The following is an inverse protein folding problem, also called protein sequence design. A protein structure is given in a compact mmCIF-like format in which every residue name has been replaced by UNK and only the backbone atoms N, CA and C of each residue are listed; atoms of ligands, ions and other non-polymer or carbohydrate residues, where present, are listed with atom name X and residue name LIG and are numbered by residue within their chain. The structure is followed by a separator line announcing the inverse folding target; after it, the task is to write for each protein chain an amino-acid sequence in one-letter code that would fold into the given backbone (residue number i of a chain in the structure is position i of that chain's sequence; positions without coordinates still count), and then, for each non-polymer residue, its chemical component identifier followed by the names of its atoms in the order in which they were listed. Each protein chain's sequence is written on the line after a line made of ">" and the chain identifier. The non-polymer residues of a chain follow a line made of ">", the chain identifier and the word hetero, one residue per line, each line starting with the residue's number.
data_IF_977147901117
#
_entry.id   IF_977147901117
#
_cell.length_a   1.000
_cell.length_b   1.000
_cell.length_c   1.000
_cell.angle_alpha   90.00
_cell.angle_beta   90.00
_cell.angle_gamma   90.00
#
_symmetry.space_group_name_H-M   'P 1'
#
loop_
_entity.id
_entity.type
_entity.pdbx_description
1 polymer ?
#
# COMPACT_ATOMS: atom_id res chain seq x y z
N UNK A 1 13.66 -3.77 5.37
CA UNK A 1 12.75 -3.54 5.91
C UNK A 1 12.42 -2.12 6.31
N UNK A 2 11.18 -1.55 5.43
CA UNK A 2 10.58 -0.22 5.42
C UNK A 2 9.62 -0.33 6.13
N UNK A 3 9.18 0.93 6.82
CA UNK A 3 7.84 1.53 6.94
C UNK A 3 7.01 2.45 6.15
N UNK A 4 5.69 2.33 6.03
CA UNK A 4 5.13 3.13 5.27
C UNK A 4 3.59 3.66 6.02
N UNK A 5 2.95 4.39 5.42
CA UNK A 5 1.72 4.94 5.81
C UNK A 5 0.89 4.61 4.74
N UNK A 6 0.16 4.55 5.09
CA UNK A 6 -1.08 4.11 4.04
C UNK A 6 -1.86 4.61 4.47
N UNK A 7 -2.98 5.66 3.49
CA UNK A 7 -3.99 6.25 3.98
C UNK A 7 -4.83 5.76 2.47
N UNK A 8 -5.78 4.95 2.95
CA UNK A 8 -6.99 4.37 2.51
C UNK A 8 -8.56 5.21 2.47
N UNK A 9 -8.85 5.64 1.36
CA UNK A 9 -10.64 5.93 1.59
C UNK A 9 -10.75 5.08 1.25
N UNK A 10 -12.40 4.67 2.82
CA UNK A 10 -13.51 3.58 2.30
C UNK A 10 -14.29 4.21 1.44
N UNK A 11 -15.06 3.36 0.26
CA UNK A 11 -16.16 3.63 -0.26
C UNK A 11 -17.08 4.23 0.11
N UNK A 12 -18.08 3.84 1.32
CA UNK A 12 -18.88 4.16 2.14
C UNK A 12 -19.01 5.43 3.40
N UNK A 13 -17.52 6.12 3.17
CA UNK A 13 -17.46 7.10 4.48
C UNK A 13 -16.89 8.28 3.98
N UNK A 14 -16.85 9.74 4.09
CA UNK A 14 -16.21 10.69 3.61
C UNK A 14 -14.31 10.72 4.29
N UNK A 15 -14.42 9.81 5.55
CA UNK A 15 -13.42 9.30 6.05
C UNK A 15 -12.42 8.69 5.73
N UNK A 16 -11.24 8.86 5.61
CA UNK A 16 -9.69 7.91 5.10
C UNK A 16 -9.45 7.37 5.91
N UNK A 17 -8.99 6.21 5.95
CA UNK A 17 -8.08 5.82 7.47
C UNK A 17 -6.60 5.92 7.32
N UNK A 18 -5.87 6.19 8.02
CA UNK A 18 -4.46 5.88 8.11
C UNK A 18 -3.76 4.86 8.87
N UNK A 19 -2.94 3.79 8.07
CA UNK A 19 -2.64 2.44 8.62
C UNK A 19 -0.99 2.37 8.58
N UNK A 20 -0.42 2.07 9.89
CA UNK A 20 1.00 1.65 9.67
C UNK A 20 1.19 0.52 8.60
N UNK A 21 1.80 0.60 7.64
CA UNK A 21 2.22 -0.33 6.76
C UNK A 21 3.64 -0.85 6.80
N UNK A 22 3.96 -2.01 7.31
CA UNK A 22 5.32 -3.03 7.15
C UNK A 22 5.71 -3.26 5.65
N UNK A 23 6.67 -2.59 5.19
CA UNK A 23 6.99 -2.38 3.42
C UNK A 23 8.59 -3.52 3.08
N UNK A 24 7.95 -4.02 2.26
CA UNK A 24 9.58 -4.54 1.74
C UNK A 24 9.35 -4.74 0.20
N UNK A 25 10.55 -4.26 -0.12
CA UNK A 25 10.87 -4.03 -1.89
C UNK A 25 12.12 -4.85 -1.95
N UNK A 26 12.12 -5.82 -3.17
CA UNK A 26 13.06 -6.06 -3.69
C UNK A 26 13.35 -6.29 -5.16
N UNK A 27 14.63 -5.95 -5.83
CA UNK A 27 14.79 -7.15 -7.00
C UNK A 27 15.12 -8.14 -7.23
N UNK A 28 14.31 -8.73 -8.12
CA UNK A 28 14.51 -10.10 -8.86
C UNK A 28 16.02 -10.67 -8.92
N UNK A 29 16.46 -10.20 -8.55
CA UNK A 29 18.22 -10.57 -9.26
C UNK A 29 18.88 -10.68 -7.54
N UNK A 30 18.28 -10.06 -6.61
CA UNK A 30 19.27 -10.47 -5.41
C UNK A 30 20.67 -9.51 -4.98
N UNK A 31 20.63 -8.80 -6.12
CA UNK A 31 22.15 -7.82 -5.47
C UNK A 31 21.39 -6.44 -5.49
N UNK A 32 20.64 -6.40 -5.21
CA UNK A 32 19.77 -5.19 -3.93
C UNK A 32 18.98 -5.15 -3.90
N UNK A 33 18.97 -5.12 -2.50
CA UNK A 33 17.45 -4.24 -1.35
C UNK A 33 18.25 -3.12 -2.12
N UNK A 34 17.34 -2.37 -2.70
CA UNK A 34 17.09 -0.83 -2.81
C UNK A 34 17.25 0.01 -1.78
N UNK A 35 18.54 0.19 -1.64
CA UNK A 35 18.79 1.17 -0.01
C UNK A 35 18.69 2.45 -0.83
N UNK A 36 18.81 2.75 -1.91
CA UNK A 36 19.06 4.24 -3.22
C UNK A 36 17.53 4.23 -3.76
N UNK A 37 16.75 4.56 -2.72
CA UNK A 37 15.06 4.81 -2.92
C UNK A 37 15.29 6.26 -2.59
N UNK A 38 15.68 7.19 -4.08
CA UNK A 38 16.11 8.49 -3.82
C UNK A 38 14.96 9.22 -3.27
N UNK A 39 13.39 8.90 -3.70
CA UNK A 39 12.39 9.36 -3.39
C UNK A 39 11.80 8.38 -2.50
N UNK A 40 10.88 8.96 -1.44
CA UNK A 40 9.47 8.30 -1.14
C UNK A 40 8.83 7.38 -2.02
N UNK A 41 8.34 6.26 -1.71
CA UNK A 41 7.57 5.69 -2.62
C UNK A 41 6.32 5.33 -2.36
N UNK A 42 5.50 5.93 -3.79
CA UNK A 42 4.31 6.32 -3.70
C UNK A 42 3.27 5.03 -4.06
N UNK A 43 2.89 4.39 -3.38
CA UNK A 43 1.40 3.53 -4.35
C UNK A 43 0.19 4.31 -4.26
N UNK A 44 -0.33 4.16 -5.42
CA UNK A 44 -1.98 4.60 -5.92
C UNK A 44 -2.61 3.30 -5.61
N UNK A 45 -3.38 3.35 -4.77
CA UNK A 45 -4.45 1.76 -4.61
C UNK A 45 -5.72 2.12 -5.79
N UNK A 46 -5.81 1.39 -6.92
CA UNK A 46 -6.99 1.58 -7.65
C UNK A 46 -7.90 0.51 -7.00
N UNK A 47 -7.75 -0.52 -6.96
CA UNK A 47 -8.88 -1.67 -6.65
C UNK A 47 -9.46 -1.84 -5.33
N UNK A 48 -10.52 -1.87 -5.21
CA UNK A 48 -11.01 -1.91 -3.87
C UNK A 48 -10.90 -3.53 -3.39
N UNK A 49 -10.24 -4.34 -4.09
CA UNK A 49 -9.62 -5.38 -3.67
C UNK A 49 -8.69 -5.72 -2.53
N UNK A 50 -7.61 -4.60 -2.98
CA UNK A 50 -6.35 -4.52 -2.54
C UNK A 50 -7.00 -3.59 -1.51
N UNK A 51 -7.76 -2.62 -1.07
CA UNK A 51 -7.80 -1.81 -0.21
C UNK A 51 -8.72 -2.39 1.34
N UNK A 52 -10.08 -3.49 0.53
CA UNK A 52 -10.20 -4.73 1.28
C UNK A 52 -9.11 -5.51 1.89
N UNK A 53 -8.09 -6.04 1.20
CA UNK A 53 -7.04 -6.96 1.78
C UNK A 53 -6.50 -6.41 2.88
N UNK A 54 -6.14 -4.91 2.86
CA UNK A 54 -5.30 -4.56 3.48
C UNK A 54 -6.31 -4.48 4.93
N UNK A 55 -7.34 -4.05 4.74
CA UNK A 55 -8.10 -3.70 6.04
C UNK A 55 -8.76 -5.12 6.84
N UNK A 56 -8.67 -5.85 5.96
CA UNK A 56 -8.76 -7.66 6.75
C UNK A 56 -7.84 -7.92 7.55
N UNK A 57 -6.34 -7.32 7.19
CA UNK A 57 -5.30 -7.16 7.41
C UNK A 57 -4.72 -8.61 6.72
N UNK A 58 -4.69 -8.78 5.82
CA UNK A 58 -4.10 -9.59 4.87
C UNK A 58 -2.83 -8.50 3.78
N UNK A 59 -1.97 -9.45 3.72
CA UNK A 59 -0.40 -9.06 2.97
C UNK A 59 -1.31 -8.93 1.53
N UNK A 60 -0.44 -7.98 1.24
CA UNK A 60 -0.66 -7.64 -0.20
C UNK A 60 0.49 -7.83 -0.91
N UNK A 61 0.58 -8.86 -1.88
CA UNK A 61 1.68 -9.59 -2.55
C UNK A 61 1.86 -8.99 -4.08
N UNK A 62 2.89 -7.91 -4.80
CA UNK A 62 2.63 -7.54 -5.68
C UNK A 62 2.16 -8.54 -6.87
N UNK A 63 2.75 -9.78 -6.74
CA UNK A 63 2.26 -10.63 -8.01
C UNK A 63 0.98 -11.53 -7.96
N UNK A 64 0.09 -10.70 -7.42
CA UNK A 64 -1.27 -11.25 -6.45
C UNK A 64 -2.20 -9.82 -7.68
N UNK A 65 -2.08 -9.25 -8.48
CA UNK A 65 -2.26 -7.45 -8.70
C UNK A 65 -1.48 -7.48 -9.76
N UNK A 66 -2.20 -6.91 -10.82
CA UNK A 66 -1.67 -6.47 -12.02
C UNK A 66 -1.28 -5.04 -11.36
N UNK A 67 -0.08 -4.80 -11.91
CA UNK A 67 0.81 -3.70 -11.09
C UNK A 67 1.29 -2.76 -12.22
N UNK A 68 1.26 -1.29 -12.47
CA UNK A 68 1.57 -0.52 -13.64
C UNK A 68 2.12 0.92 -13.02
N UNK A 69 3.08 1.26 -13.73
CA UNK A 69 3.58 2.85 -13.44
C UNK A 69 2.78 4.07 -14.32
N UNK A 70 2.09 3.42 -14.80
CA UNK A 70 1.27 4.25 -15.92
C UNK A 70 0.11 5.08 -15.10
N UNK A 71 0.27 6.58 -14.38
CA UNK A 71 -0.70 7.02 -14.05
C UNK A 71 -2.71 6.43 -14.46
N UNK A 72 -2.92 6.21 -16.01
CA UNK A 72 -3.60 6.05 -16.66
C UNK A 72 -3.95 5.10 -16.94
N UNK A 73 -3.37 4.05 -16.58
CA UNK A 73 -3.62 2.64 -16.50
C UNK A 73 -4.81 2.51 -15.23
N UNK A 74 -5.97 2.16 -16.12
CA UNK A 74 -7.24 1.80 -15.32
C UNK A 74 -7.41 0.37 -14.98
N UNK A 75 -7.24 -0.30 -15.42
CA UNK A 75 -6.89 -2.44 -15.34
C UNK A 75 -5.47 -2.21 -14.40
N UNK A 76 -4.98 -1.41 -14.18
CA UNK A 76 -3.84 -1.46 -12.98
C UNK A 76 -4.78 -1.71 -11.24
N UNK A 77 -4.33 -2.54 -10.73
CA UNK A 77 -4.80 -2.68 -9.45
C UNK A 77 -3.99 -1.77 -8.75
N UNK A 78 -3.07 -2.00 -8.90
CA UNK A 78 -1.97 -0.57 -7.81
C UNK A 78 -0.80 0.13 -9.03
N UNK A 79 -0.98 1.30 -8.62
CA UNK A 79 0.15 2.15 -9.45
C UNK A 79 1.21 2.77 -8.81
N UNK A 80 2.62 2.48 -9.17
CA UNK A 80 3.42 3.06 -8.68
C UNK A 80 3.68 4.35 -9.12
N UNK A 81 3.69 5.74 -7.86
CA UNK A 81 4.13 6.78 -8.66
C UNK A 81 5.12 7.52 -8.34
N UNK A 82 5.97 6.54 -7.56
CA UNK A 82 7.45 7.21 -7.23
C UNK A 82 8.43 6.24 -6.27
N UNK A 83 9.66 5.87 -6.35
CA UNK A 83 10.04 5.50 -5.69
C UNK A 83 10.49 3.61 -5.69
N UNK A 84 9.58 3.56 -6.68
CA UNK A 84 9.93 1.88 -6.91
C UNK A 84 9.96 2.10 -8.73
N UNK A 85 10.35 0.56 -9.26
CA UNK A 85 10.21 0.54 -10.79
C UNK A 85 9.54 -0.95 -10.35
N UNK A 86 8.33 -1.03 -11.86
CA UNK A 86 7.53 -2.10 -12.08
C UNK A 86 8.22 -3.27 -11.98
N UNK A 87 9.73 -3.80 -12.41
CA UNK A 87 10.75 -4.89 -12.13
C UNK A 87 10.71 -5.47 -11.09
N UNK A 88 10.34 -4.15 -9.89
CA UNK A 88 10.31 -4.93 -8.31
C UNK A 88 8.85 -5.59 -7.65
N UNK A 89 9.40 -7.02 -7.06
CA UNK A 89 8.50 -7.18 -6.56
C UNK A 89 8.24 -6.38 -4.93
N UNK A 90 7.08 -6.27 -4.17
CA UNK A 90 6.82 -5.77 -2.84
C UNK A 90 5.86 -6.55 -2.21
N UNK A 91 5.86 -6.09 -0.67
CA UNK A 91 4.69 -7.02 0.35
C UNK A 91 4.27 -5.93 1.02
N UNK A 92 2.73 -5.61 0.92
CA UNK A 92 2.25 -4.93 1.90
C UNK A 92 2.05 -5.51 3.00
N UNK A 93 2.49 -5.20 4.22
CA UNK A 93 2.21 -6.09 5.59
C UNK A 93 0.82 -5.12 6.59
N UNK A 94 -0.04 -5.26 6.42
CA UNK A 94 -0.43 -4.40 7.36
C UNK A 94 -0.43 -4.90 8.75
N UNK A 95 0.12 -6.08 9.33
CA UNK A 95 0.13 -6.63 10.57
C UNK A 95 -1.07 -7.61 11.08
N UNK A 96 -0.09 -8.00 11.98
CA UNK A 96 -1.52 -8.77 13.03
C UNK A 96 -2.54 -8.19 13.36
N UNK A 97 -2.55 -7.08 13.59
CA UNK A 97 -3.50 -6.26 14.86
C UNK A 97 -4.73 -5.39 14.39
N UNK A 98 -4.61 -5.82 12.62
CA UNK A 98 -5.90 -5.20 12.19
C UNK A 98 -7.15 -5.12 12.70
N UNK A 99 -7.47 -7.15 12.52
CA UNK A 99 -8.88 -7.29 12.89
C UNK A 99 -9.07 -7.28 14.64
N UNK A 100 -7.85 -6.89 15.26
CA UNK A 100 -8.12 -6.70 16.72
C UNK A 100 -8.43 -4.93 16.99
N UNK A 101 -8.20 -4.42 15.86
CA UNK A 101 -8.08 -2.68 16.07
C UNK A 101 -9.61 -2.41 15.33
N UNK A 102 -10.06 -2.92 14.67
CA UNK A 102 -11.46 -2.49 13.68
C UNK A 102 -12.35 -2.35 15.23
N UNK A 103 -12.09 -3.03 16.44
CA UNK A 103 -13.04 -2.32 17.43
C UNK A 103 -12.37 -1.30 18.22
N UNK A 104 -10.87 -0.97 18.42
CA UNK A 104 -10.61 -0.06 18.99
C UNK A 104 -8.85 0.30 19.20
N UNK A 105 -8.23 1.39 18.95
CA UNK A 105 -7.25 1.83 18.82
C UNK A 105 -5.82 1.68 18.45
N UNK A 106 -5.94 1.58 16.80
CA UNK A 106 -4.83 2.40 16.36
C UNK A 106 -4.98 3.11 14.63
N UNK A 107 -6.51 2.64 14.27
CA UNK A 107 -6.69 3.42 12.93
C UNK A 107 -6.88 5.16 13.49
N UNK A 108 -5.65 6.00 12.80
CA UNK A 108 -6.68 7.27 13.17
C UNK A 108 -7.54 7.31 12.24
N UNK A 109 -8.96 8.02 12.25
CA UNK A 109 -9.50 8.27 11.19
C UNK A 109 -9.56 10.01 10.80
N UNK A 110 -9.17 9.73 9.73
CA UNK A 110 -8.44 11.37 9.18
C UNK A 110 -9.55 12.10 7.98
N UNK A 111 -9.97 13.25 8.26
CA UNK A 111 -10.56 13.70 7.20
C UNK A 111 -10.06 13.50 5.97
N UNK A 112 -10.75 13.31 4.50
CA UNK A 112 -10.30 13.04 3.09
C UNK A 112 -9.91 14.60 2.90
N UNK A 113 -10.31 15.65 3.33
CA UNK A 113 -9.71 16.96 3.01
C UNK A 113 -8.90 18.02 3.50
N UNK A 114 -8.12 16.91 4.72
CA UNK A 114 -6.70 17.30 4.89
C UNK A 114 -5.42 16.43 4.34
N UNK A 115 -5.88 15.60 2.94
CA UNK A 115 -5.04 14.86 2.10
C UNK A 115 -4.38 15.77 1.18
#
# INVERSE_FOLDING_TARGET
>A
MGRGIATIRSDDSQDCQSLQLRFVAGDFGGDGVSTQVTQPIRLILQSTRVSKALARGEDVVSDMYAISSQMNDTDADIIIESGLSESHGFVLNPGASIVADVFGSTTSRLSCSEM
#
